data_IF_584714638691
#
_entry.id   IF_584714638691
#
_cell.length_a   1.000
_cell.length_b   1.000
_cell.length_c   1.000
_cell.angle_alpha   90.00
_cell.angle_beta   90.00
_cell.angle_gamma   90.00
#
_symmetry.space_group_name_H-M   'P 1'
#
loop_
_entity.id
_entity.type
_entity.pdbx_description
1 polymer ?
#
# COMPACT_ATOMS: atom_id res chain seq x y z
N UNK A 1 8.02 24.30 10.15
CA UNK A 1 7.69 22.92 9.95
C UNK A 1 8.73 22.26 10.67
N UNK A 2 8.01 20.99 10.56
CA UNK A 2 8.95 20.32 11.81
C UNK A 2 10.15 19.15 11.61
N UNK A 3 11.02 19.98 11.08
CA UNK A 3 12.16 19.11 10.45
C UNK A 3 12.85 18.02 11.14
N UNK A 4 12.79 18.23 12.44
CA UNK A 4 13.30 17.47 13.32
C UNK A 4 12.25 16.15 13.21
N UNK A 5 11.47 15.93 12.91
CA UNK A 5 10.28 15.43 13.48
C UNK A 5 10.58 14.32 11.99
N UNK A 6 10.34 14.93 10.70
CA UNK A 6 10.67 14.50 9.83
C UNK A 6 12.27 13.65 9.36
N UNK A 7 13.05 13.88 9.95
CA UNK A 7 14.41 13.44 10.06
C UNK A 7 14.30 11.79 11.16
N UNK A 8 14.10 12.84 12.06
CA UNK A 8 13.53 11.30 13.32
C UNK A 8 12.80 9.97 12.14
N UNK A 9 11.88 10.36 11.56
CA UNK A 9 11.00 9.46 10.95
C UNK A 9 11.45 8.88 10.13
N UNK A 10 12.47 9.16 9.08
CA UNK A 10 13.43 8.69 7.81
C UNK A 10 14.65 7.92 8.49
N UNK A 11 15.01 8.22 9.83
CA UNK A 11 16.42 7.77 10.27
C UNK A 11 15.05 6.15 11.00
N UNK A 12 13.91 6.42 11.63
CA UNK A 12 13.27 5.38 11.95
C UNK A 12 13.27 4.17 11.32
N UNK A 13 12.40 4.58 9.83
CA UNK A 13 12.42 3.59 8.67
C UNK A 13 13.84 2.77 8.24
N UNK A 14 15.23 4.31 8.12
CA UNK A 14 16.01 3.09 7.72
C UNK A 14 16.64 2.38 8.90
N UNK A 15 16.52 2.53 10.21
CA UNK A 15 17.09 1.85 11.20
C UNK A 15 15.81 0.03 11.26
N UNK A 16 14.81 0.74 11.12
CA UNK A 16 13.57 -0.60 11.12
C UNK A 16 14.23 -1.66 10.05
N UNK A 17 14.25 -1.44 8.53
CA UNK A 17 14.96 -1.96 7.80
C UNK A 17 16.12 -2.44 7.81
N UNK A 18 16.68 -1.92 8.46
CA UNK A 18 17.94 -2.58 8.78
C UNK A 18 18.32 -3.42 10.61
N UNK A 19 17.14 -3.91 10.52
CA UNK A 19 16.82 -4.52 11.83
C UNK A 19 17.51 -4.33 13.27
N UNK A 20 18.17 -3.03 13.43
CA UNK A 20 18.43 -2.47 14.54
C UNK A 20 16.88 -1.76 15.35
N UNK A 21 16.24 -2.42 15.42
CA UNK A 21 15.09 -1.82 16.67
C UNK A 21 15.09 -1.46 17.66
N UNK A 22 15.81 -1.24 18.54
CA UNK A 22 16.45 -0.39 19.64
C UNK A 22 16.76 0.89 18.95
N UNK A 23 17.00 1.17 18.01
CA UNK A 23 17.21 2.49 17.32
C UNK A 23 16.18 3.28 16.56
N UNK A 24 15.72 2.30 15.48
CA UNK A 24 14.47 2.84 15.17
C UNK A 24 13.66 3.18 16.30
N UNK A 25 13.03 2.47 17.25
CA UNK A 25 11.98 2.44 18.69
C UNK A 25 12.45 3.76 19.08
N UNK A 26 13.36 4.17 19.35
CA UNK A 26 14.23 6.04 19.88
C UNK A 26 14.01 6.76 18.84
N UNK A 27 14.37 6.84 17.23
CA UNK A 27 13.64 7.68 16.72
C UNK A 27 12.28 8.10 15.99
N UNK A 28 11.67 6.90 16.01
CA UNK A 28 10.06 6.49 16.10
C UNK A 28 9.32 7.71 16.88
N UNK A 29 9.67 7.61 17.94
CA UNK A 29 9.55 7.96 19.48
C UNK A 29 9.00 9.64 19.43
N UNK A 30 10.27 10.04 18.74
CA UNK A 30 10.61 11.51 18.20
C UNK A 30 10.59 12.00 16.80
N UNK A 31 9.12 10.86 16.18
CA UNK A 31 9.24 11.07 14.69
C UNK A 31 7.75 12.10 14.81
N UNK A 32 7.44 12.29 13.66
CA UNK A 32 6.27 12.72 13.23
C UNK A 32 4.76 12.12 13.95
N UNK A 33 4.15 13.00 14.35
CA UNK A 33 3.18 13.02 14.88
C UNK A 33 1.84 12.88 14.58
N UNK A 34 0.71 12.26 14.99
CA UNK A 34 -0.30 13.01 14.93
C UNK A 34 -1.36 14.43 14.35
N UNK A 35 -1.84 14.77 13.42
CA UNK A 35 -1.66 16.43 12.52
C UNK A 35 -0.66 16.84 12.28
N UNK A 36 0.77 16.39 11.96
CA UNK A 36 2.25 16.93 11.60
C UNK A 36 1.48 16.71 9.89
N UNK A 37 1.91 17.94 9.32
CA UNK A 37 2.46 17.88 7.89
C UNK A 37 3.30 16.88 7.19
N UNK A 38 2.63 15.82 6.48
CA UNK A 38 3.82 14.82 5.82
C UNK A 38 4.95 15.46 4.89
N UNK A 39 6.04 15.23 5.14
CA UNK A 39 7.10 15.37 4.23
C UNK A 39 7.26 14.79 2.36
N UNK A 40 6.78 15.48 1.53
CA UNK A 40 6.53 15.44 0.16
C UNK A 40 7.37 15.48 -1.26
N UNK A 41 8.08 14.59 -1.67
CA UNK A 41 8.14 14.43 -3.08
C UNK A 41 7.27 15.19 -4.06
N UNK A 42 7.84 16.62 -4.78
CA UNK A 42 7.39 17.48 -5.46
C UNK A 42 7.97 16.94 -6.96
N UNK A 43 6.95 16.18 -7.65
CA UNK A 43 7.18 16.11 -9.27
C UNK A 43 6.84 17.20 -10.12
N UNK A 44 7.77 17.17 -10.98
CA UNK A 44 7.85 18.49 -11.97
C UNK A 44 6.41 18.64 -12.77
N UNK A 45 6.18 20.17 -12.99
CA UNK A 45 4.95 19.92 -14.55
C UNK A 45 5.53 19.55 -15.60
N UNK A 46 6.79 19.39 -16.48
CA UNK A 46 7.56 19.49 -17.36
C UNK A 46 7.88 17.90 -17.56
N UNK A 47 7.76 17.60 -18.29
CA UNK A 47 8.59 16.52 -18.77
C UNK A 47 10.48 16.79 -18.46
N UNK A 48 10.76 15.88 -17.76
CA UNK A 48 10.69 14.53 -17.93
C UNK A 48 10.29 13.87 -16.68
N UNK A 49 10.22 14.61 -15.36
CA UNK A 49 9.82 14.37 -14.21
C UNK A 49 8.16 14.57 -13.66
N UNK A 50 7.15 14.15 -14.37
CA UNK A 50 6.20 13.70 -13.49
C UNK A 50 6.01 12.50 -13.00
N UNK A 51 4.76 13.01 -11.89
CA UNK A 51 4.39 11.95 -10.84
C UNK A 51 4.20 10.60 -11.82
N UNK A 52 5.09 9.59 -11.42
CA UNK A 52 5.21 8.59 -12.11
C UNK A 52 4.00 7.34 -11.90
N UNK A 53 3.57 7.87 -10.61
CA UNK A 53 2.85 6.61 -10.48
C UNK A 53 1.57 6.98 -11.28
N UNK A 54 1.11 8.76 -11.92
CA UNK A 54 0.03 9.08 -12.53
C UNK A 54 0.38 8.67 -13.86
N UNK A 55 1.74 8.61 -14.16
CA UNK A 55 1.79 8.50 -15.82
C UNK A 55 1.91 7.27 -15.73
N UNK A 56 2.31 5.77 -15.45
CA UNK A 56 2.32 4.86 -15.51
C UNK A 56 1.13 3.86 -14.80
N UNK A 57 0.41 4.34 -13.80
CA UNK A 57 -0.45 3.41 -13.22
C UNK A 57 -1.48 4.38 -13.11
N UNK A 58 -1.71 5.58 -13.75
CA UNK A 58 -3.23 6.55 -13.94
C UNK A 58 -4.04 5.62 -15.19
N UNK A 59 -5.16 6.60 -15.24
CA UNK A 59 -5.75 6.35 -16.58
C UNK A 59 -5.16 6.50 -17.79
N UNK A 60 -4.19 7.18 -17.99
CA UNK A 60 -4.14 7.90 -19.25
C UNK A 60 -2.94 5.95 -19.77
N UNK A 61 -2.67 5.48 -18.81
CA UNK A 61 -1.14 4.23 -19.78
C UNK A 61 -2.33 3.00 -19.26
N UNK A 62 -2.07 2.41 -20.05
CA UNK A 62 -2.21 0.39 -19.82
C UNK A 62 -0.82 -0.08 -19.43
N UNK A 63 -0.14 0.42 -19.09
CA UNK A 63 1.54 -0.11 -19.06
C UNK A 63 1.18 -1.09 -17.99
N UNK A 64 0.61 -0.32 -16.62
CA UNK A 64 0.65 -1.14 -15.32
C UNK A 64 -0.79 -1.02 -14.61
N UNK A 65 -0.89 -2.22 -14.13
CA UNK A 65 -2.75 -2.28 -13.71
C UNK A 65 -2.47 -2.97 -12.12
N UNK A 66 -3.00 -2.55 -11.05
CA UNK A 66 -3.47 -2.75 -10.16
C UNK A 66 -3.11 -4.51 -9.68
N UNK A 67 -2.09 -5.08 -8.47
CA UNK A 67 -2.43 -6.07 -8.04
C UNK A 67 -4.23 -6.69 -8.18
N UNK A 68 -4.46 -8.34 -7.72
CA UNK A 68 -5.54 -8.67 -7.80
C UNK A 68 -6.45 -8.18 -6.62
N UNK A 69 -5.45 -8.34 -5.49
CA UNK A 69 -5.62 -7.90 -3.91
C UNK A 69 -6.59 -6.63 -4.12
N UNK A 70 -6.28 -5.58 -4.73
CA UNK A 70 -6.71 -4.31 -4.92
C UNK A 70 -8.23 -4.21 -5.46
N UNK A 71 -8.63 -5.37 -6.43
CA UNK A 71 -9.68 -5.20 -6.75
C UNK A 71 -10.60 -5.55 -6.32
N UNK A 72 -10.56 -6.19 -5.00
CA UNK A 72 -11.79 -6.93 -4.20
C UNK A 72 -12.17 -5.45 -3.17
N UNK A 73 -11.72 -4.37 -3.80
CA UNK A 73 -12.27 -3.35 -2.54
C UNK A 73 -13.63 -2.25 -3.64
N UNK A 74 -13.35 -2.82 -4.87
CA UNK A 74 -14.06 -2.28 -5.71
C UNK A 74 -15.51 -3.50 -5.38
N UNK A 75 -15.45 -4.74 -5.02
CA UNK A 75 -16.37 -5.88 -5.37
C UNK A 75 -15.65 -7.06 -5.32
N UNK A 76 -16.43 -8.13 -5.29
CA UNK A 76 -16.14 -9.20 -6.06
C UNK A 76 -15.95 -9.78 -7.68
N UNK A 77 -15.44 -10.58 -7.98
CA UNK A 77 -15.61 -10.48 -9.40
C UNK A 77 -16.70 -11.93 -9.79
N UNK A 78 -17.17 -10.88 -10.90
CA UNK A 78 -18.77 -11.89 -11.26
C UNK A 78 -18.31 -12.00 -12.78
N UNK A 79 -19.28 -13.23 -13.39
CA UNK A 79 -19.98 -13.34 -14.93
C UNK A 79 -20.54 -12.93 -14.92
N UNK A 80 -20.60 -11.83 -15.80
CA UNK A 80 -21.79 -10.65 -16.05
C UNK A 80 -22.36 -11.68 -17.22
N UNK A 81 -23.43 -12.21 -17.61
CA UNK A 81 -23.93 -13.22 -18.39
C UNK A 81 -24.59 -12.22 -19.44
N UNK A 82 -25.68 -11.44 -18.73
CA UNK A 82 -26.49 -10.71 -19.56
C UNK A 82 -25.74 -9.23 -19.83
N UNK A 83 -24.84 -8.54 -19.28
CA UNK A 83 -24.14 -7.77 -20.65
C UNK A 83 -24.45 -6.59 -19.65
N UNK A 84 -25.33 -6.58 -18.05
CA UNK A 84 -25.66 -5.17 -17.85
C UNK A 84 -25.09 -4.68 -17.17
N UNK A 85 -23.41 -5.03 -16.20
CA UNK A 85 -22.64 -4.46 -15.52
C UNK A 85 -22.60 -4.77 -13.50
N UNK A 86 -24.57 -5.30 -13.78
CA UNK A 86 -24.61 -5.79 -12.10
C UNK A 86 -24.88 -7.01 -12.02
N UNK A 87 -23.81 -7.59 -10.82
CA UNK A 87 -24.80 -9.03 -10.46
C UNK A 87 -25.84 -9.51 -10.13
N UNK A 88 -26.08 -10.18 -10.79
CA UNK A 88 -27.71 -10.66 -10.22
C UNK A 88 -27.51 -12.21 -9.57
N UNK A 89 -28.48 -12.86 -9.03
CA UNK A 89 -28.76 -14.25 -8.42
C UNK A 89 -28.21 -15.56 -9.24
N UNK A 90 -28.17 -15.06 -10.57
CA UNK A 90 -28.20 -16.24 -11.66
C UNK A 90 -26.54 -16.83 -12.30
N UNK A 91 -25.84 -15.50 -11.76
CA UNK A 91 -24.57 -15.17 -12.33
C UNK A 91 -23.89 -15.86 -10.99
N UNK A 92 -22.44 -16.49 -11.89
CA UNK A 92 -21.39 -16.96 -10.97
C UNK A 92 -20.43 -16.04 -10.56
N UNK A 93 -20.10 -15.64 -8.75
CA UNK A 93 -19.32 -14.76 -8.41
C UNK A 93 -17.85 -15.34 -7.88
N UNK A 94 -16.79 -15.00 -7.55
CA UNK A 94 -15.58 -15.67 -7.34
C UNK A 94 -15.56 -14.89 -5.60
N UNK A 95 -15.58 -15.93 -4.65
CA UNK A 95 -15.84 -15.62 -3.66
C UNK A 95 -14.68 -15.58 -3.01
N UNK A 96 -14.42 -13.71 -2.36
CA UNK A 96 -13.00 -13.45 -1.75
C UNK A 96 -12.01 -14.13 -1.15
N UNK A 97 -11.79 -15.31 -1.00
CA UNK A 97 -10.43 -15.50 0.03
C UNK A 97 -9.19 -14.95 0.34
N UNK A 98 -9.50 -13.56 0.60
CA UNK A 98 -8.35 -12.59 1.23
C UNK A 98 -8.28 -13.16 2.30
N UNK A 99 -7.26 -13.51 3.04
CA UNK A 99 -7.05 -13.04 4.02
C UNK A 99 -6.60 -11.52 4.36
N UNK A 100 -7.94 -11.37 5.85
CA UNK A 100 -7.55 -9.85 6.22
C UNK A 100 -8.52 -9.28 5.46
N UNK A 101 -9.44 -9.44 4.84
CA UNK A 101 -10.64 -9.11 3.95
C UNK A 101 -11.68 -8.77 5.30
N UNK A 102 -12.29 -7.69 5.50
CA UNK A 102 -12.86 -7.23 6.88
C UNK A 102 -13.97 -7.97 6.87
N UNK A 103 -15.00 -7.77 5.58
CA UNK A 103 -16.13 -8.22 5.18
C UNK A 103 -16.36 -9.28 3.92
N UNK A 104 -16.99 -10.04 4.12
CA UNK A 104 -17.51 -11.06 2.91
C UNK A 104 -16.48 -12.22 2.52
N UNK A 105 -15.34 -12.27 3.07
CA UNK A 105 -14.34 -12.83 2.93
C UNK A 105 -14.81 -14.65 3.23
N UNK A 106 -15.29 -15.55 1.78
CA UNK A 106 -15.61 -16.89 2.28
C UNK A 106 -16.79 -17.21 2.71
N UNK A 107 -17.46 -16.44 2.43
CA UNK A 107 -19.11 -16.06 3.01
C UNK A 107 -20.39 -17.08 2.13
N UNK A 108 -19.66 -16.98 0.64
CA UNK A 108 -20.70 -17.39 -0.01
C UNK A 108 -21.56 -16.62 -0.55
N UNK A 109 -21.58 -15.49 0.14
CA UNK A 109 -22.75 -14.56 -0.44
C UNK A 109 -21.59 -13.38 -1.74
N UNK A 110 -22.46 -12.80 -2.61
CA UNK A 110 -21.98 -12.17 -3.65
C UNK A 110 -21.80 -10.57 -2.75
N UNK A 111 -20.72 -9.61 -2.51
CA UNK A 111 -20.14 -8.71 -2.08
C UNK A 111 -19.98 -7.57 -2.98
N UNK A 112 -20.38 -6.37 -3.37
CA UNK A 112 -20.01 -5.41 -4.42
C UNK A 112 -19.30 -4.59 -3.70
N UNK A 113 -18.60 -4.72 -2.37
CA UNK A 113 -17.58 -3.67 -1.75
C UNK A 113 -17.45 -4.70 -0.51
N UNK A 114 -16.34 -5.30 -0.82
CA UNK A 114 -15.59 -6.25 0.42
C UNK A 114 -15.13 -4.78 1.73
N UNK A 115 -14.45 -3.69 1.26
CA UNK A 115 -13.84 -2.88 2.36
C UNK A 115 -14.08 -1.31 1.95
N UNK A 116 -15.83 -1.27 2.00
CA UNK A 116 -16.34 0.35 1.71
C UNK A 116 -15.57 1.19 2.12
N UNK A 117 -15.08 1.13 3.75
CA UNK A 117 -14.21 1.89 4.37
C UNK A 117 -13.03 2.60 3.79
N UNK A 118 -12.40 1.23 3.26
CA UNK A 118 -11.11 1.84 2.78
C UNK A 118 -10.68 2.09 1.53
N UNK A 119 -12.17 2.65 0.69
CA UNK A 119 -12.20 3.69 -0.01
C UNK A 119 -11.68 5.28 -0.07
N UNK A 120 -11.31 5.22 1.51
CA UNK A 120 -10.64 6.55 1.94
C UNK A 120 -9.42 6.55 2.06
N UNK A 121 -8.55 5.55 1.57
CA UNK A 121 -7.15 5.75 1.55
C UNK A 121 -6.54 4.83 0.46
N UNK A 122 -7.44 3.80 -0.22
CA UNK A 122 -6.96 3.34 -1.33
C UNK A 122 -7.89 4.03 -2.43
N UNK A 123 -7.37 4.91 -3.06
CA UNK A 123 -7.72 5.25 -4.55
C UNK A 123 -7.72 4.04 -6.07
N UNK A 124 -8.65 3.44 -6.12
CA UNK A 124 -8.73 2.51 -7.24
C UNK A 124 -9.64 2.97 -8.01
N UNK A 125 -9.94 2.99 -9.30
CA UNK A 125 -11.39 2.54 -10.41
C UNK A 125 -10.69 1.88 -11.38
N UNK A 126 -11.71 1.49 -11.91
CA UNK A 126 -11.57 0.16 -13.28
C UNK A 126 -11.94 0.92 -14.66
N UNK A 127 -11.62 0.90 -15.95
CA UNK A 127 -12.13 1.15 -16.85
C UNK A 127 -12.03 -0.33 -17.96
N UNK A 128 -12.61 0.04 -19.19
CA UNK A 128 -12.54 -1.15 -20.38
C UNK A 128 -10.83 -1.02 -20.44
N UNK A 129 -10.04 -2.31 -21.12
CA UNK A 129 -8.90 -2.11 -21.56
C UNK A 129 -8.79 -1.21 -23.22
N UNK A 130 -9.99 -1.80 -23.81
CA UNK A 130 -10.52 -1.43 -25.18
C UNK A 130 -12.30 -1.49 -25.41
N UNK A 131 -12.56 -0.87 -26.11
CA UNK A 131 -13.80 -0.73 -26.44
C UNK A 131 -14.21 -2.37 -26.78
N UNK A 132 -13.14 -2.92 -27.94
CA UNK A 132 -13.76 -4.22 -28.15
C UNK A 132 -13.27 -5.48 -27.20
N UNK A 133 -12.86 -5.19 -26.38
CA UNK A 133 -12.86 -6.52 -25.12
C UNK A 133 -13.23 -6.00 -23.68
N UNK A 134 -13.60 -7.69 -23.65
CA UNK A 134 -14.47 -7.81 -22.07
C UNK A 134 -13.15 -7.38 -20.82
N UNK A 135 -12.05 -6.93 -21.05
CA UNK A 135 -11.80 -7.23 -19.45
C UNK A 135 -11.37 -5.48 -19.51
N UNK A 136 -11.73 -5.82 -18.06
CA UNK A 136 -11.59 -4.43 -17.02
C UNK A 136 -9.96 -3.99 -16.68
N UNK A 137 -9.57 -3.12 -16.79
CA UNK A 137 -8.05 -2.31 -16.10
C UNK A 137 -8.21 -1.61 -14.84
N UNK A 138 -7.24 -2.00 -14.03
CA UNK A 138 -7.60 -1.47 -12.50
C UNK A 138 -6.36 -0.60 -12.75
N UNK A 139 -7.20 0.63 -12.25
CA UNK A 139 -5.95 1.82 -12.04
C UNK A 139 -6.03 2.75 -10.81
N UNK A 140 -4.60 3.53 -10.39
CA UNK A 140 -4.58 4.13 -9.43
C UNK A 140 -5.32 5.54 -9.21
N UNK A 141 -6.29 5.90 -8.53
CA UNK A 141 -6.36 7.79 -8.75
C UNK A 141 -5.95 8.25 -7.45
N UNK A 142 -5.36 7.90 -6.44
CA UNK A 142 -4.32 8.65 -5.74
C UNK A 142 -3.83 9.59 -6.09
N UNK A 143 -2.90 9.21 -7.14
CA UNK A 143 -2.37 10.65 -7.70
C UNK A 143 -3.08 10.78 -9.23
N UNK A 144 -4.28 12.17 -8.69
CA UNK A 144 -4.90 12.06 -10.19
C UNK A 144 -4.40 13.01 -11.29
N UNK A 145 -3.28 13.96 -10.80
CA UNK A 145 -2.14 15.03 -11.71
C UNK A 145 -1.03 14.49 -11.86
N UNK A 146 -0.49 14.86 -12.86
CA UNK A 146 1.36 15.03 -13.25
C UNK A 146 2.08 15.60 -12.13
N UNK A 147 1.47 16.67 -11.69
CA UNK A 147 2.17 17.12 -10.08
C UNK A 147 1.97 16.81 -8.70
N UNK A 148 0.72 15.86 -8.68
CA UNK A 148 0.67 15.40 -7.51
C UNK A 148 1.68 14.85 -6.68
N UNK A 149 1.84 15.33 -5.64
CA UNK A 149 3.03 15.25 -4.34
C UNK A 149 2.91 13.61 -3.77
N UNK A 150 4.08 13.29 -3.65
CA UNK A 150 4.11 11.39 -3.59
C UNK A 150 4.72 12.15 -1.89
N UNK A 151 3.98 11.43 -0.96
CA UNK A 151 4.98 11.13 0.15
C UNK A 151 6.07 10.21 0.68
N UNK A 152 7.02 11.48 1.45
CA UNK A 152 8.47 10.68 1.33
C UNK A 152 8.11 10.34 2.56
N UNK A 153 7.54 10.99 4.00
CA UNK A 153 7.07 10.03 4.53
C UNK A 153 5.94 10.86 5.17
N UNK A 154 5.00 9.99 6.28
CA UNK A 154 4.30 10.67 7.04
C UNK A 154 4.04 10.42 8.12
N UNK A 155 2.99 10.90 9.14
CA UNK A 155 2.97 10.52 10.86
C UNK A 155 2.12 9.19 10.47
N UNK A 156 1.30 8.74 10.10
CA UNK A 156 0.67 7.86 9.36
C UNK A 156 1.54 6.79 9.38
N UNK A 157 2.48 6.81 8.51
CA UNK A 157 3.94 5.76 8.13
C UNK A 157 4.84 5.54 9.52
N UNK A 158 4.56 6.73 10.12
CA UNK A 158 5.39 6.97 11.93
C UNK A 158 4.95 6.66 12.84
N UNK A 159 3.62 5.89 12.91
CA UNK A 159 2.58 5.50 13.46
C UNK A 159 2.43 4.07 13.48
N UNK A 160 2.79 3.62 12.05
CA UNK A 160 2.54 1.90 11.65
C UNK A 160 4.06 1.32 12.10
N UNK A 161 5.17 2.43 12.22
CA UNK A 161 6.43 1.87 12.80
C UNK A 161 6.59 2.08 14.16
N UNK A 162 5.42 2.74 14.69
CA UNK A 162 5.44 2.63 16.18
C UNK A 162 4.88 1.14 16.46
N UNK A 163 3.81 0.82 15.83
CA UNK A 163 2.91 -0.26 15.93
C UNK A 163 3.85 -1.62 15.60
N UNK A 164 4.49 -1.41 14.53
CA UNK A 164 5.77 -2.33 14.56
C UNK A 164 6.51 -3.05 15.65
N UNK A 165 7.25 -2.13 15.70
CA UNK A 165 8.25 -1.95 17.33
C UNK A 165 7.12 -2.39 18.65
N UNK A 166 6.48 -1.99 18.84
CA UNK A 166 5.55 -2.25 19.91
C UNK A 166 5.29 -3.71 19.95
N UNK A 167 5.03 -4.39 18.63
CA UNK A 167 4.64 -5.79 18.52
C UNK A 167 6.06 -6.40 18.69
N UNK A 168 6.72 -6.21 18.48
CA UNK A 168 8.13 -6.60 18.70
C UNK A 168 8.78 -6.12 19.88
N UNK A 169 8.33 -5.60 20.94
CA UNK A 169 8.76 -5.72 22.23
C UNK A 169 9.51 -4.02 22.60
N UNK A 170 9.38 -3.31 22.13
CA UNK A 170 10.31 -2.32 22.23
C UNK A 170 9.72 -1.16 22.97
N UNK A 171 9.44 -0.35 23.81
CA UNK A 171 9.16 0.81 24.69
C UNK A 171 9.24 1.83 23.48
N UNK A 172 7.59 2.33 23.28
CA UNK A 172 7.62 3.18 22.58
C UNK A 172 6.30 4.11 22.39
N UNK A 173 5.72 3.54 23.73
CA UNK A 173 4.99 4.93 24.63
C UNK A 173 4.06 4.99 24.10
N UNK A 174 3.35 3.65 23.28
CA UNK A 174 1.98 3.88 22.60
C UNK A 174 1.58 1.82 21.99
N UNK A 175 0.73 1.40 22.28
CA UNK A 175 0.54 0.20 22.13
C UNK A 175 0.18 -0.07 20.33
N UNK A 176 0.18 -1.09 20.17
CA UNK A 176 0.26 -1.37 18.75
C UNK A 176 -0.98 -0.99 17.97
N UNK A 177 -2.23 -1.52 19.01
CA UNK A 177 -3.69 -1.21 18.61
C UNK A 177 -3.75 0.06 18.41
N UNK A 178 -3.41 0.86 19.53
CA UNK A 178 -3.98 2.72 19.22
C UNK A 178 -3.08 3.49 18.33
N UNK A 179 -1.75 2.65 17.93
CA UNK A 179 -1.04 3.49 16.97
C UNK A 179 -1.76 3.37 15.09
N UNK A 180 -2.31 1.74 15.07
CA UNK A 180 -2.77 1.74 13.99
C UNK A 180 -4.39 2.19 13.99
N UNK A 181 -4.80 2.34 14.90
CA UNK A 181 -6.53 2.90 15.21
C UNK A 181 -6.75 4.31 14.77
N UNK A 182 -5.35 4.90 15.37
CA UNK A 182 -5.07 6.45 15.11
C UNK A 182 -5.05 6.60 13.21
N UNK A 183 -4.30 6.04 12.68
CA UNK A 183 -4.10 5.96 11.23
C UNK A 183 -5.70 5.48 10.71
N UNK A 184 -6.29 4.66 10.94
CA UNK A 184 -7.95 4.49 11.19
C UNK A 184 -8.63 5.16 10.97
N UNK A 185 -8.62 5.97 11.84
CA UNK A 185 -9.40 7.47 12.50
C UNK A 185 -9.09 8.48 11.78
N UNK A 186 -8.15 8.85 11.24
CA UNK A 186 -7.52 9.96 10.28
C UNK A 186 -8.44 9.75 8.83
N UNK A 187 -8.54 8.64 8.65
CA UNK A 187 -9.74 8.20 7.92
C UNK A 187 -11.01 8.19 7.56
N UNK A 188 -11.27 8.20 8.80
CA UNK A 188 -12.33 8.00 9.13
C UNK A 188 -13.07 6.50 9.02
N UNK A 189 -11.86 5.48 9.33
CA UNK A 189 -12.31 4.22 9.00
C UNK A 189 -12.25 3.87 10.67
N UNK A 190 -13.65 2.31 10.56
CA UNK A 190 -13.65 1.83 11.96
C UNK A 190 -12.53 1.46 12.75
N UNK A 191 -12.31 1.15 13.74
CA UNK A 191 -10.99 0.98 14.88
C UNK A 191 -11.75 -0.35 14.71
N UNK A 192 -10.33 -1.29 14.67
CA UNK A 192 -9.80 -2.33 15.10
C UNK A 192 -10.18 -3.10 16.63
N UNK A 193 -10.08 -3.79 16.86
CA UNK A 193 -10.55 -4.80 18.47
C UNK A 193 -8.81 -5.52 18.41
N UNK A 194 -8.19 -5.82 17.82
CA UNK A 194 -6.97 -6.34 18.38
C UNK A 194 -5.84 -6.24 16.80
N UNK A 195 -4.54 -6.03 16.88
CA UNK A 195 -3.57 -6.01 15.79
C UNK A 195 -2.52 -7.12 16.10
N UNK A 196 -2.10 -7.68 15.62
CA UNK A 196 -0.91 -8.86 15.35
C UNK A 196 -0.16 -8.09 14.08
N UNK A 197 0.83 -8.85 13.89
CA UNK A 197 1.97 -8.63 12.80
C UNK A 197 1.48 -8.42 11.18
N UNK A 198 0.57 -9.55 11.23
CA UNK A 198 0.19 -9.69 10.25
C UNK A 198 -1.11 -8.75 9.26
N UNK A 199 -2.28 -8.42 10.38
CA UNK A 199 -2.90 -7.20 10.57
C UNK A 199 -2.09 -6.00 10.34
N UNK A 200 -0.98 -5.53 10.55
CA UNK A 200 -0.49 -4.73 10.69
C UNK A 200 -0.15 -4.41 9.62
N UNK A 201 0.58 -5.66 8.92
CA UNK A 201 1.18 -5.19 7.12
C UNK A 201 0.32 -5.31 6.56
N UNK A 202 -0.79 -5.85 6.82
CA UNK A 202 -2.31 -5.34 5.38
C UNK A 202 -2.47 -4.12 5.68
N UNK A 203 -2.40 -3.48 6.91
CA UNK A 203 -2.36 -1.61 7.22
C UNK A 203 -1.47 -0.71 6.70
N UNK A 204 -0.18 -1.38 6.81
CA UNK A 204 0.48 -0.47 5.85
C UNK A 204 0.70 -0.41 4.78
N UNK A 205 0.43 -1.76 3.78
CA UNK A 205 -0.44 -2.14 2.39
C UNK A 205 -1.24 -1.31 1.95
N UNK A 206 -2.25 -0.82 3.48
CA UNK A 206 -3.08 -0.15 2.48
C UNK A 206 -2.81 1.18 2.83
N UNK A 207 -2.75 1.47 3.94
CA UNK A 207 -1.65 3.27 3.94
C UNK A 207 -0.97 3.90 3.25
N UNK A 208 0.27 2.51 2.94
CA UNK A 208 1.08 3.21 1.77
C UNK A 208 0.73 2.91 0.38
N UNK A 209 -0.17 2.73 0.07
CA UNK A 209 -0.92 2.12 -1.26
C UNK A 209 -0.12 3.09 -2.11
N UNK A 210 0.58 2.65 -3.53
CA UNK A 210 1.47 3.54 -4.15
C UNK A 210 2.51 4.59 -3.77
N UNK A 211 2.95 4.30 -2.63
CA UNK A 211 4.31 4.64 -1.53
C UNK A 211 5.60 3.64 -1.84
N UNK A 212 5.65 2.59 -2.63
CA UNK A 212 7.32 1.75 -2.86
C UNK A 212 7.50 1.27 -1.78
N UNK A 213 7.06 0.54 -0.51
CA UNK A 213 7.17 0.64 0.39
C UNK A 213 6.36 -0.89 0.58
N UNK A 214 5.83 -1.71 -0.16
CA UNK A 214 5.26 -3.24 -0.11
C UNK A 214 6.31 -4.16 -0.09
N UNK A 215 7.12 -4.22 -1.70
CA UNK A 215 8.48 -4.64 -1.78
C UNK A 215 9.56 -5.00 -0.82
N UNK A 216 9.35 -3.97 0.20
CA UNK A 216 10.59 -4.08 1.64
C UNK A 216 10.13 -4.57 2.32
N UNK A 217 8.42 -4.43 2.77
CA UNK A 217 7.50 -5.34 3.37
C UNK A 217 7.87 -6.57 2.96
N UNK A 218 7.53 -7.26 1.97
CA UNK A 218 7.68 -8.73 1.67
C UNK A 218 8.97 -8.97 1.75
N UNK A 219 9.94 -8.50 1.72
CA UNK A 219 11.13 -8.60 1.78
C UNK A 219 11.58 -9.38 3.03
N UNK A 220 11.04 -7.97 4.52
CA UNK A 220 11.28 -8.43 5.35
C UNK A 220 10.48 -8.77 6.02
N UNK A 221 9.24 -9.80 5.59
CA UNK A 221 8.45 -10.60 6.12
C UNK A 221 7.84 -11.74 5.31
N UNK A 222 9.17 -12.14 4.76
CA UNK A 222 8.56 -13.22 3.20
C UNK A 222 7.54 -14.41 3.66
N UNK A 223 7.70 -14.82 4.93
CA UNK A 223 6.85 -15.76 5.83
C UNK A 223 5.81 -15.62 5.53
N UNK A 224 5.32 -14.05 6.20
CA UNK A 224 4.01 -13.86 6.23
C UNK A 224 3.14 -13.14 4.81
N UNK A 225 4.23 -12.35 3.96
CA UNK A 225 3.29 -12.05 3.03
C UNK A 225 3.84 -12.70 1.65
N UNK A 226 2.76 -13.23 0.76
CA UNK A 226 3.01 -13.48 -0.48
C UNK A 226 3.78 -12.55 -1.40
N UNK A 227 4.76 -13.24 -2.12
CA UNK A 227 5.12 -13.11 -3.18
C UNK A 227 4.10 -13.37 -4.62
N UNK A 228 3.62 -12.17 -5.01
CA UNK A 228 2.84 -12.72 -6.11
C UNK A 228 3.57 -13.01 -7.67
N UNK A 229 4.83 -13.02 -7.16
CA UNK A 229 5.93 -13.44 -8.60
C UNK A 229 6.25 -14.72 -8.71
N UNK A 230 5.33 -16.03 -8.10
CA UNK A 230 5.76 -17.13 -7.59
C UNK A 230 6.82 -17.58 -7.03
N UNK A 231 6.85 -18.79 -6.81
CA UNK A 231 7.85 -19.66 -6.60
C UNK A 231 9.17 -19.32 -7.49
N UNK A 232 10.38 -19.41 -6.93
CA UNK A 232 11.28 -19.39 -7.59
C UNK A 232 11.73 -18.40 -8.58
N UNK A 233 11.18 -17.37 -8.48
CA UNK A 233 11.50 -15.74 -8.97
C UNK A 233 12.80 -15.21 -8.08
N UNK A 234 13.97 -14.23 -9.18
CA UNK A 234 14.35 -14.21 -8.58
C UNK A 234 13.94 -12.11 -8.37
N UNK A 235 13.07 -12.01 -8.29
CA UNK A 235 12.52 -10.47 -8.18
C UNK A 235 12.48 -9.74 -6.35
N UNK A 236 13.32 -10.48 -6.02
CA UNK A 236 12.82 -10.30 -4.22
C UNK A 236 13.38 -8.78 -4.34
N UNK A 237 14.21 -8.12 -5.54
CA UNK A 237 14.52 -7.11 -5.47
C UNK A 237 14.76 -6.36 -6.75
N UNK A 238 14.30 -5.11 -6.88
CA UNK A 238 14.74 -4.24 -8.23
C UNK A 238 15.88 -4.55 -8.92
N UNK A 239 15.88 -5.15 -10.17
CA UNK A 239 17.50 -4.97 -10.72
C UNK A 239 18.07 -4.35 -11.30
N UNK A 240 19.18 -4.74 -10.86
CA UNK A 240 20.46 -3.28 -11.61
C UNK A 240 20.02 -3.21 -12.09
N UNK A 241 20.11 -1.78 -12.84
CA UNK A 241 20.71 -1.49 -14.47
C UNK A 241 21.52 -2.05 -14.81
N UNK A 242 21.86 -1.96 -15.99
CA UNK A 242 22.62 -2.74 -17.01
C UNK A 242 23.94 -1.62 -17.05
N UNK A 243 23.17 -0.04 -16.87
CA UNK A 243 24.35 1.01 -17.32
C UNK A 243 24.86 0.88 -15.90
N UNK A 244 24.54 0.90 -14.60
CA UNK A 244 24.71 0.83 -13.44
C UNK A 244 25.95 -0.56 -13.49
N UNK A 245 25.75 -1.53 -13.31
CA UNK A 245 26.72 -2.83 -13.64
C UNK A 245 28.15 -2.00 -14.84
N UNK A 246 27.48 -1.35 -15.96
CA UNK A 246 29.10 -1.08 -16.99
C UNK A 246 29.41 -0.12 -15.69
N UNK A 247 29.03 1.11 -15.24
CA UNK A 247 29.87 2.45 -14.94
C UNK A 247 30.17 1.98 -13.53
N UNK A 248 29.66 1.05 -12.79
CA UNK A 248 29.99 1.13 -10.97
C UNK A 248 31.35 -0.03 -10.90
N UNK A 249 32.80 0.31 -10.70
CA UNK A 249 33.90 -0.81 -10.28
C UNK A 249 33.66 -0.94 -9.80
N UNK A 250 32.67 -0.95 -8.42
CA UNK A 250 32.50 -2.03 -7.04
C UNK A 250 31.30 -2.74 -6.87
N UNK A 251 30.90 -2.55 -8.86
CA UNK A 251 29.99 -3.76 -8.88
C UNK A 251 30.73 -5.42 -9.04
N UNK A 252 30.14 -6.40 -8.26
CA UNK A 252 30.53 -7.50 -8.43
C UNK A 252 30.71 -8.41 -9.95
#
# INVERSE_FOLDING_TARGET
MNDSRIIHSLMARIYLYGDDHSKAAQHAALGLQDGDAPFYARPGLEDPWPNWYWYEAGNNRTRYTLASRFKHMLGEDFIDSNGNGVWDSTETFTDCAIVGADVGQGDGVYNSALEPEEAARIKVSAAPMSPETPYMRYYQIKYPDSDSPINVISWQENHLMLAELALQGQSVGVSALDAVNAVRAAHGISNLVNVDLNVLLHERDKELFCQGQRIIDQNRHSDLLDWHLGEGTTWHFLPIPYEEELANPNYP
#
